data_IF_790624163839
#
_entry.id   IF_790624163839
#
_cell.length_a   1.000
_cell.length_b   1.000
_cell.length_c   1.000
_cell.angle_alpha   90.00
_cell.angle_beta   90.00
_cell.angle_gamma   90.00
#
_symmetry.space_group_name_H-M   'P 1'
#
loop_
_entity.id
_entity.type
_entity.pdbx_description
1 polymer ?
#
# COMPACT_ATOMS: atom_id res chain seq x y z
N UNK A 1 -3.76 -4.38 8.45
CA UNK A 1 -4.30 -2.83 8.30
C UNK A 1 -5.53 -2.93 9.06
N UNK A 2 -6.36 -2.23 9.67
CA UNK A 2 -7.80 -2.39 9.42
C UNK A 2 -8.38 -1.94 8.17
N UNK A 3 -8.75 -2.74 6.98
CA UNK A 3 -9.94 -3.07 6.10
C UNK A 3 -10.50 -1.69 6.24
N UNK A 4 -10.99 -1.15 6.92
CA UNK A 4 -11.85 0.00 7.18
C UNK A 4 -11.25 1.13 6.38
N UNK A 5 -9.86 1.96 7.19
CA UNK A 5 -8.88 2.75 6.97
C UNK A 5 -8.74 3.24 5.74
N UNK A 6 -8.03 2.06 4.84
CA UNK A 6 -7.88 2.01 3.26
C UNK A 6 -8.81 2.26 2.79
N UNK A 7 -10.39 1.09 2.65
CA UNK A 7 -11.90 2.24 1.87
C UNK A 7 -11.74 2.99 2.37
N UNK A 8 -11.69 4.07 3.37
CA UNK A 8 -12.26 5.71 3.62
C UNK A 8 -10.95 6.46 3.08
N UNK A 9 -9.67 6.04 2.99
CA UNK A 9 -8.75 7.03 2.26
C UNK A 9 -8.75 6.33 1.00
N UNK A 10 -9.40 5.50 0.00
CA UNK A 10 -9.74 5.49 -1.08
C UNK A 10 -10.86 5.99 -1.43
N UNK A 11 -11.98 5.85 -1.22
CA UNK A 11 -13.19 7.02 -1.33
C UNK A 11 -12.76 8.42 -1.08
N UNK A 12 -12.01 8.88 -0.37
CA UNK A 12 -11.81 9.86 -0.44
C UNK A 12 -10.93 10.57 -1.61
N UNK A 13 -9.42 9.93 -1.64
CA UNK A 13 -8.68 10.10 -3.22
C UNK A 13 -9.96 9.96 -3.95
N UNK A 14 -10.36 9.20 -4.79
CA UNK A 14 -11.51 9.33 -5.60
C UNK A 14 -12.01 10.38 -5.54
N UNK A 15 -12.92 10.93 -4.75
CA UNK A 15 -14.00 11.89 -4.23
C UNK A 15 -12.87 13.47 -4.78
N UNK A 16 -11.91 13.38 -4.39
CA UNK A 16 -10.59 14.52 -4.92
C UNK A 16 -9.70 13.98 -5.88
N UNK A 17 -10.81 13.35 -7.00
CA UNK A 17 -10.41 12.80 -8.20
C UNK A 17 -8.78 12.07 -8.64
N UNK A 18 -8.80 10.93 -7.94
CA UNK A 18 -7.88 10.29 -8.54
C UNK A 18 -7.95 9.67 -9.77
N UNK A 19 -6.80 9.70 -10.47
CA UNK A 19 -7.17 8.69 -12.24
C UNK A 19 -5.74 7.78 -12.00
N UNK A 20 -4.89 7.63 -10.51
CA UNK A 20 -4.01 6.55 -10.66
C UNK A 20 -3.14 6.35 -9.40
N UNK A 21 -2.80 5.36 -9.49
CA UNK A 21 -1.96 5.02 -8.35
C UNK A 21 -1.54 6.51 -7.25
N UNK A 22 -2.06 7.21 -6.34
CA UNK A 22 -1.42 8.38 -5.89
C UNK A 22 0.25 7.93 -4.86
N UNK A 23 0.84 8.89 -5.43
CA UNK A 23 2.13 9.53 -4.50
C UNK A 23 1.99 9.45 -2.93
N UNK A 24 3.25 9.25 -2.50
CA UNK A 24 3.08 9.60 -0.88
C UNK A 24 2.34 10.99 -0.40
N UNK A 25 2.74 12.64 -0.96
CA UNK A 25 1.99 13.35 -0.66
C UNK A 25 0.89 13.04 -0.64
N UNK A 26 -0.10 12.50 -1.32
CA UNK A 26 -1.01 12.57 -1.59
C UNK A 26 -2.20 11.74 -0.65
N UNK A 27 -1.42 10.35 -0.25
CA UNK A 27 -2.06 9.48 0.93
C UNK A 27 -1.60 10.33 1.98
N UNK A 28 -0.78 10.73 1.94
CA UNK A 28 -0.53 11.18 3.62
C UNK A 28 -1.41 12.91 4.00
N UNK A 29 -1.76 13.61 2.98
CA UNK A 29 -3.05 14.61 2.57
C UNK A 29 -4.33 13.66 3.29
N UNK A 30 -4.67 12.62 2.45
CA UNK A 30 -5.92 11.97 3.00
C UNK A 30 -5.88 11.44 4.62
N UNK A 31 -5.11 11.07 4.89
CA UNK A 31 -4.67 10.65 6.49
C UNK A 31 -4.85 11.48 7.54
N UNK A 32 -4.46 12.77 6.86
CA UNK A 32 -4.33 14.00 8.07
C UNK A 32 -5.83 14.54 7.91
N UNK A 33 -6.42 14.20 6.52
CA UNK A 33 -7.84 14.65 6.57
C UNK A 33 -9.21 13.68 7.41
N UNK A 34 -8.34 12.47 7.81
CA UNK A 34 -9.28 10.77 8.50
C UNK A 34 -8.82 11.06 9.90
N UNK A 35 -8.29 12.43 10.41
CA UNK A 35 -7.78 12.98 11.85
C UNK A 35 -6.74 11.80 12.07
N UNK A 36 -5.78 11.21 11.58
CA UNK A 36 -4.67 9.93 11.69
C UNK A 36 -3.73 10.87 11.85
N UNK A 37 -3.46 10.76 13.66
CA UNK A 37 -2.10 11.50 14.56
C UNK A 37 -1.22 10.24 14.79
N UNK A 38 0.33 10.09 14.04
CA UNK A 38 0.85 9.37 14.39
C UNK A 38 2.13 10.07 14.23
N UNK A 39 3.41 9.74 14.40
CA UNK A 39 4.70 10.14 14.95
C UNK A 39 5.36 10.09 13.67
N UNK A 40 6.52 10.71 13.08
CA UNK A 40 6.94 10.90 11.74
C UNK A 40 7.09 9.19 11.35
N UNK A 41 7.88 8.44 12.18
CA UNK A 41 7.98 7.07 11.78
C UNK A 41 7.34 6.40 11.14
N UNK A 42 5.83 5.81 12.19
CA UNK A 42 5.05 5.42 12.27
C UNK A 42 4.16 6.42 11.09
N UNK A 43 3.89 7.03 10.63
CA UNK A 43 3.17 8.15 9.61
C UNK A 43 3.82 7.89 8.06
N UNK A 44 5.42 7.83 8.20
CA UNK A 44 5.72 6.94 6.74
C UNK A 44 5.71 5.45 6.69
N UNK A 45 5.33 4.59 7.31
CA UNK A 45 5.29 3.32 7.32
C UNK A 45 3.69 2.97 7.09
N UNK A 46 3.18 3.85 7.73
CA UNK A 46 1.43 4.15 6.89
C UNK A 46 1.18 4.63 5.71
N UNK A 47 1.65 5.93 5.38
CA UNK A 47 1.83 6.24 4.12
C UNK A 47 2.54 4.88 2.77
N UNK A 48 3.69 4.34 3.32
CA UNK A 48 3.97 3.32 2.04
C UNK A 48 2.85 2.30 2.06
N UNK A 49 2.57 1.45 3.26
CA UNK A 49 1.58 0.55 3.33
C UNK A 49 0.50 0.67 2.44
N UNK A 50 -0.22 2.26 2.99
CA UNK A 50 -1.62 2.45 1.87
C UNK A 50 -1.10 2.69 0.38
N UNK A 51 -0.27 3.31 0.06
CA UNK A 51 0.03 3.13 -1.25
C UNK A 51 0.28 1.94 -1.76
N UNK A 52 0.69 0.99 -1.42
CA UNK A 52 1.03 -0.52 -1.46
C UNK A 52 -0.52 -1.18 -1.87
N UNK A 53 -1.54 -0.73 -0.77
CA UNK A 53 -2.89 -1.24 -0.77
C UNK A 53 -3.27 -0.76 -1.89
N UNK A 54 -3.18 0.72 -2.74
CA UNK A 54 -4.17 1.44 -3.20
C UNK A 54 -3.14 1.00 -4.50
N UNK A 55 -2.06 0.68 -4.79
CA UNK A 55 -2.08 -0.05 -5.79
C UNK A 55 -2.52 -1.38 -6.19
N UNK A 56 -3.04 -2.07 -5.27
CA UNK A 56 -3.48 -3.24 -5.77
C UNK A 56 -2.36 -4.13 -5.37
N UNK A 57 -1.16 -4.14 -5.05
CA UNK A 57 -0.19 -5.08 -4.51
C UNK A 57 -0.56 -6.10 -3.16
N UNK A 58 -0.17 -4.72 -2.80
CA UNK A 58 -0.57 -4.76 -1.05
C UNK A 58 0.54 -5.33 -0.55
N UNK A 59 1.05 -5.95 0.49
CA UNK A 59 1.99 -6.44 1.03
C UNK A 59 2.85 -7.46 0.12
N UNK A 60 2.51 -7.31 -0.89
CA UNK A 60 3.56 -8.41 -2.45
C UNK A 60 4.54 -7.14 -3.21
N UNK A 61 3.78 -6.01 -2.52
CA UNK A 61 4.11 -4.70 -4.03
C UNK A 61 5.90 -4.76 -3.64
N UNK A 62 6.56 -4.86 -2.13
CA UNK A 62 8.03 -5.17 -2.13
C UNK A 62 8.62 -6.26 -2.67
N UNK A 63 8.14 -7.51 -2.64
CA UNK A 63 8.49 -8.97 -3.66
C UNK A 63 8.56 -8.50 -5.14
N UNK A 64 7.91 -7.74 -5.45
CA UNK A 64 7.48 -7.31 -6.97
C UNK A 64 8.56 -6.11 -7.41
N UNK A 65 9.40 -5.24 -6.65
CA UNK A 65 10.10 -4.46 -6.21
C UNK A 65 11.60 -4.92 -6.44
N UNK A 66 11.77 -6.02 -5.45
CA UNK A 66 12.98 -7.10 -5.46
C UNK A 66 13.54 -6.98 -7.09
N UNK A 67 14.63 -6.63 -7.55
CA UNK A 67 14.92 -7.12 -9.31
C UNK A 67 15.45 -9.10 -9.11
N UNK A 68 15.56 -9.13 -7.77
CA UNK A 68 15.76 -11.01 -7.92
C UNK A 68 15.00 -11.85 -8.02
N UNK A 69 13.60 -10.96 -7.58
CA UNK A 69 12.57 -12.04 -7.82
C UNK A 69 12.36 -12.11 -9.21
N UNK A 70 11.91 -13.12 -9.35
CA UNK A 70 11.39 -13.10 -10.85
C UNK A 70 10.07 -13.92 -10.95
N UNK A 71 9.73 -14.40 -9.83
CA UNK A 71 8.35 -15.01 -9.69
C UNK A 71 7.59 -15.11 -8.14
N UNK A 72 6.43 -14.77 -8.18
CA UNK A 72 5.70 -14.61 -7.26
C UNK A 72 4.65 -15.79 -7.13
N UNK A 73 4.23 -16.60 -6.34
CA UNK A 73 3.08 -17.49 -6.03
C UNK A 73 2.40 -17.63 -5.08
N UNK A 74 1.03 -17.02 -4.94
CA UNK A 74 0.47 -17.56 -3.74
C UNK A 74 -0.73 -18.18 -3.97
N UNK A 75 -0.27 -19.35 -3.27
CA UNK A 75 -1.51 -20.22 -2.77
C UNK A 75 -2.15 -20.52 -1.68
N UNK A 76 -2.16 -19.35 -0.94
CA UNK A 76 -2.69 -18.37 0.49
C UNK A 76 -2.39 -17.52 0.96
N UNK A 77 -3.13 -16.78 2.11
CA UNK A 77 -2.91 -15.68 2.34
C UNK A 77 -1.75 -15.73 3.44
N UNK A 78 -1.22 -16.52 3.78
CA UNK A 78 -0.05 -16.97 4.62
C UNK A 78 1.18 -18.36 3.60
N UNK A 79 0.55 -17.88 2.64
CA UNK A 79 1.41 -19.12 1.61
C UNK A 79 1.77 -18.73 0.49
N UNK A 80 2.75 -17.86 0.56
CA UNK A 80 3.70 -16.74 -0.58
C UNK A 80 4.94 -17.75 -0.80
N UNK A 81 5.20 -17.89 -2.07
CA UNK A 81 6.52 -18.57 -2.44
C UNK A 81 6.98 -17.43 -3.25
N UNK A 82 8.45 -17.43 -3.31
CA UNK A 82 9.36 -16.45 -4.25
C UNK A 82 10.54 -17.23 -5.08
N UNK A 83 10.60 -17.01 -6.41
CA UNK A 83 11.83 -17.36 -6.96
C UNK A 83 12.95 -16.49 -7.45
N UNK A 84 14.13 -16.88 -7.63
CA UNK A 84 15.21 -15.92 -8.07
C UNK A 84 15.85 -16.61 -8.99
N UNK A 85 15.56 -17.54 -9.81
CA UNK A 85 16.24 -17.90 -10.76
C UNK A 85 17.13 -18.62 -10.72
N UNK A 86 16.91 -19.57 -9.21
CA UNK A 86 18.88 -20.14 -8.93
C UNK A 86 18.01 -21.71 -8.22
#
# INVERSE_FOLDING_TARGET
MTAPLVERVRRRLVDDGLTRVPDSSRVAAALRDEGVVLGDESLLELVGSLRDELGGLGPLQSLLLDPCVTDVLVNGPDEVWIDRGR
#
